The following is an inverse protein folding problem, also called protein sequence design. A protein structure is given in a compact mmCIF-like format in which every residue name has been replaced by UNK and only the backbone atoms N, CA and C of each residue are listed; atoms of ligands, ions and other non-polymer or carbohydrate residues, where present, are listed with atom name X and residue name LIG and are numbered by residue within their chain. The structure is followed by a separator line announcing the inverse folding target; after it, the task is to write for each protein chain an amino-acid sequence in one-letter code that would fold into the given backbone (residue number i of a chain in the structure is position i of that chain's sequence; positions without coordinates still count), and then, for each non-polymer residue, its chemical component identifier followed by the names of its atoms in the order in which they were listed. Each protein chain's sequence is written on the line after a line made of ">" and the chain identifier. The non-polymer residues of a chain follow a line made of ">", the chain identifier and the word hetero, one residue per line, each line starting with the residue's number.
data_IF_909399878926
#
_entry.id   IF_909399878926
#
_cell.length_a   1.000
_cell.length_b   1.000
_cell.length_c   1.000
_cell.angle_alpha   90.00
_cell.angle_beta   90.00
_cell.angle_gamma   90.00
#
_symmetry.space_group_name_H-M   'P 1'
#
loop_
_entity.id
_entity.type
_entity.pdbx_description
1 polymer ?
#
# COMPACT_ATOMS: atom_id res chain seq x y z
N UNK A 1 -5.28 12.20 -2.95
CA UNK A 1 -5.31 10.64 -2.58
C UNK A 1 -4.25 10.01 -2.91
N UNK A 2 -3.85 9.34 -2.22
CA UNK A 2 -2.68 8.15 -2.12
C UNK A 2 -1.11 8.46 -1.74
N UNK A 3 -1.16 9.25 -0.93
CA UNK A 3 0.24 9.65 0.06
C UNK A 3 0.52 8.91 0.84
N UNK A 4 -0.63 8.95 1.95
CA UNK A 4 -0.76 7.49 2.69
C UNK A 4 -1.53 6.50 2.53
N UNK A 5 -1.48 5.36 2.94
CA UNK A 5 -2.05 3.92 3.41
C UNK A 5 -2.16 3.58 5.02
N UNK A 6 -2.85 2.89 4.28
CA UNK A 6 -2.85 2.18 5.99
C UNK A 6 -3.18 0.74 5.77
N UNK A 7 -3.09 0.03 7.10
CA UNK A 7 -3.85 -1.56 7.05
C UNK A 7 -4.49 -1.40 8.53
N UNK A 8 -5.55 -2.17 8.80
CA UNK A 8 -5.92 -2.22 10.17
C UNK A 8 -5.92 -4.01 10.10
N UNK A 9 -5.62 -4.48 11.35
CA UNK A 9 -6.32 -5.89 12.10
C UNK A 9 -7.19 -5.65 13.23
N UNK A 10 -8.59 -5.99 13.10
CA UNK A 10 -9.67 -5.41 13.71
C UNK A 10 -10.28 -6.63 14.25
N UNK A 11 -11.23 -6.46 15.71
CA UNK A 11 -11.86 -7.19 16.26
C UNK A 11 -13.76 -7.13 16.33
N UNK A 12 -13.96 -7.59 15.96
CA UNK A 12 -15.67 -7.40 16.53
C UNK A 12 -16.36 -7.66 17.70
N UNK A 13 -16.04 -8.16 18.45
CA UNK A 13 -16.44 -8.65 19.78
C UNK A 13 -15.57 -7.40 20.90
N UNK A 14 -16.55 -7.12 21.62
CA UNK A 14 -16.25 -5.76 22.71
C UNK A 14 -15.82 -6.73 23.77
N UNK A 15 -15.61 -7.98 24.36
CA UNK A 15 -14.90 -8.65 25.45
C UNK A 15 -14.33 -9.97 24.57
N UNK A 16 -13.39 -9.88 25.16
CA UNK A 16 -12.05 -10.98 24.41
C UNK A 16 -11.95 -11.63 25.50
N UNK A 17 -11.75 -12.74 25.19
CA UNK A 17 -11.14 -14.17 26.29
C UNK A 17 -9.18 -13.77 26.34
N UNK A 18 -8.91 -13.40 25.06
CA UNK A 18 -7.91 -13.16 24.89
C UNK A 18 -7.26 -11.84 24.96
N UNK A 19 -5.89 -11.06 25.14
CA UNK A 19 -5.13 -9.93 24.97
C UNK A 19 -5.56 -9.36 24.07
N UNK A 20 -6.21 -9.95 23.26
CA UNK A 20 -5.94 -9.02 21.42
C UNK A 20 -6.46 -7.91 21.67
N UNK A 21 -6.08 -6.73 20.71
CA UNK A 21 -6.14 -5.48 20.37
C UNK A 21 -6.52 -5.16 19.10
N UNK A 22 -7.30 -4.52 18.75
CA UNK A 22 -7.13 -3.62 17.25
C UNK A 22 -6.31 -2.86 16.64
N UNK A 23 -5.67 -2.72 15.87
CA UNK A 23 -4.03 -2.11 15.55
C UNK A 23 -4.48 -1.93 13.94
N UNK A 24 -3.77 -0.52 13.66
CA UNK A 24 -4.07 -0.06 12.56
C UNK A 24 -2.62 1.11 12.60
N UNK A 25 -1.73 0.78 11.34
CA UNK A 25 -0.65 1.28 10.87
C UNK A 25 -0.98 2.43 9.99
N UNK A 26 -0.15 3.51 9.56
CA UNK A 26 -0.32 4.48 8.57
C UNK A 26 0.86 4.60 7.99
N UNK A 27 1.31 4.37 6.97
CA UNK A 27 2.58 4.19 6.55
C UNK A 27 2.90 5.67 4.99
N UNK A 28 3.38 6.58 5.35
CA UNK A 28 3.81 7.47 4.09
C UNK A 28 4.87 6.92 2.79
N UNK A 29 3.68 7.13 1.60
CA UNK A 29 4.51 6.17 0.33
C UNK A 29 5.77 6.56 -0.06
N UNK A 30 6.07 8.07 -0.37
CA UNK A 30 7.55 9.06 -0.26
C UNK A 30 8.58 8.52 0.29
N UNK A 31 8.66 8.32 1.76
CA UNK A 31 9.97 8.39 2.78
C UNK A 31 9.56 6.52 2.81
N UNK A 32 8.97 5.73 3.11
CA UNK A 32 8.54 4.76 2.70
C UNK A 32 8.21 4.03 4.75
N UNK A 33 7.79 5.08 5.14
CA UNK A 33 8.13 5.20 6.40
C UNK A 33 6.74 5.23 7.66
N UNK A 34 6.99 4.28 8.53
CA UNK A 34 5.37 4.16 9.43
C UNK A 34 5.65 5.38 10.25
N UNK A 35 3.83 6.33 9.69
CA UNK A 35 4.35 7.95 10.53
C UNK A 35 3.04 8.13 11.72
N UNK A 36 2.27 6.97 11.63
CA UNK A 36 1.46 7.23 12.95
C UNK A 36 0.99 5.32 13.06
N UNK A 37 0.14 4.80 13.93
CA UNK A 37 -0.19 4.01 14.96
C UNK A 37 -1.48 4.07 15.93
N UNK A 38 -2.62 3.46 15.63
CA UNK A 38 -3.48 3.31 16.70
C UNK A 38 -3.96 2.14 17.29
N UNK A 39 -3.07 1.17 18.36
CA UNK A 39 -3.94 -0.24 18.86
C UNK A 39 -3.98 0.45 20.51
N UNK A 40 -5.59 -0.75 20.49
CA UNK A 40 -5.85 -0.71 21.82
C UNK A 40 -7.12 -1.49 21.29
N UNK A 41 -8.25 -1.36 22.36
CA UNK A 41 -9.35 -1.86 22.69
C UNK A 41 -10.14 -1.40 23.92
N UNK A 42 -10.89 -0.13 23.26
CA UNK A 42 -11.99 0.66 23.77
C UNK A 42 -12.77 -0.38 24.17
N UNK A 43 -13.61 0.32 25.18
CA UNK A 43 -14.95 -0.39 25.96
C UNK A 43 -15.94 -1.27 24.72
N UNK A 44 -15.93 -0.68 23.98
CA UNK A 44 -16.68 -0.87 22.07
C UNK A 44 -15.80 -0.95 20.87
N UNK A 45 -16.43 -2.28 19.91
CA UNK A 45 -15.60 -2.42 18.86
C UNK A 45 -16.05 -1.01 17.84
N UNK A 46 -17.01 -0.53 17.95
CA UNK A 46 -17.82 0.51 17.29
C UNK A 46 -16.83 1.55 17.88
N UNK A 47 -15.84 1.93 19.25
CA UNK A 47 -15.13 2.86 19.34
C UNK A 47 -13.72 2.63 18.64
N UNK A 48 -13.47 1.28 18.63
CA UNK A 48 -12.22 1.23 18.13
C UNK A 48 -12.62 1.66 16.83
N UNK A 49 -13.48 1.52 15.90
CA UNK A 49 -13.74 1.57 14.29
C UNK A 49 -13.52 2.79 13.98
N UNK A 50 -14.44 4.00 14.98
CA UNK A 50 -14.65 5.34 14.83
C UNK A 50 -12.89 6.12 14.98
N UNK A 51 -12.56 5.33 15.70
CA UNK A 51 -10.72 5.85 16.40
C UNK A 51 -10.04 5.76 14.85
N UNK A 52 -10.50 4.24 14.64
CA UNK A 52 -9.49 4.13 13.34
C UNK A 52 -10.28 5.10 11.97
N UNK A 53 -11.32 5.15 11.92
CA UNK A 53 -11.42 6.20 10.91
C UNK A 53 -11.43 7.67 10.82
N UNK A 54 -11.07 8.33 12.03
CA UNK A 54 -10.73 9.40 12.14
C UNK A 54 -9.48 9.36 11.92
N UNK A 55 -8.62 8.13 12.09
CA UNK A 55 -7.09 8.44 11.95
C UNK A 55 -6.90 8.18 10.17
N UNK A 56 -7.68 7.53 9.64
CA UNK A 56 -7.66 7.46 8.25
C UNK A 56 -8.01 9.10 7.69
N UNK A 57 -9.29 9.66 8.37
CA UNK A 57 -9.41 11.02 7.96
C UNK A 57 -8.69 12.33 7.47
N UNK A 58 -7.65 11.88 9.23
CA UNK A 58 -6.84 12.97 9.42
C UNK A 58 -5.65 12.72 8.17
N UNK A 59 -4.75 11.53 8.16
CA UNK A 59 -4.16 11.41 6.88
C UNK A 59 -4.22 11.08 5.52
N UNK A 60 -5.76 11.51 5.53
CA UNK A 60 -6.39 11.42 3.87
C UNK A 60 -6.04 9.53 3.24
N UNK A 61 -5.72 8.90 4.44
CA UNK A 61 -5.27 7.41 3.82
C UNK A 61 -6.27 6.58 3.32
N UNK A 62 -6.00 5.19 2.51
CA UNK A 62 -6.83 4.14 2.01
C UNK A 62 -6.25 3.01 2.83
N UNK A 63 -7.49 2.31 3.79
CA UNK A 63 -6.83 1.42 4.50
C UNK A 63 -7.31 -0.21 4.12
N UNK A 64 -5.96 -0.77 3.68
CA UNK A 64 -6.29 -2.48 3.42
C UNK A 64 -6.67 -3.02 5.09
N UNK A 65 -7.63 -3.55 5.12
CA UNK A 65 -7.96 -4.88 6.55
C UNK A 65 -8.33 -5.79 6.29
N UNK A 66 -8.02 -6.34 7.19
CA UNK A 66 -8.11 -8.03 7.22
C UNK A 66 -10.35 -8.09 7.15
N UNK A 67 -10.38 -8.78 6.21
CA UNK A 67 -11.87 -8.76 5.82
C UNK A 67 -12.48 -10.06 5.90
N UNK A 68 -12.38 -10.49 7.20
CA UNK A 68 -12.84 -11.87 7.67
C UNK A 68 -14.17 -10.82 8.91
N UNK A 69 -14.01 -10.25 9.15
CA UNK A 69 -15.00 -9.86 10.28
C UNK A 69 -15.53 -8.42 8.97
N UNK A 70 -16.84 -8.72 9.75
CA UNK A 70 -18.12 -7.55 8.70
C UNK A 70 -18.26 -6.70 9.94
N UNK A 71 -17.68 -6.44 10.81
CA UNK A 71 -18.56 -5.12 11.76
C UNK A 71 -17.43 -3.88 11.11
N UNK A 72 -16.25 -4.08 11.39
CA UNK A 72 -15.53 -2.29 10.54
C UNK A 72 -16.62 -2.48 9.12
N UNK A 73 -16.27 -3.07 8.10
CA UNK A 73 -16.79 -2.48 6.95
C UNK A 73 -18.36 -2.20 7.09
N UNK A 74 -18.86 -2.60 7.95
CA UNK A 74 -20.68 -2.60 8.34
C UNK A 74 -20.35 -0.73 8.96
N UNK A 75 -19.94 -0.43 9.98
CA UNK A 75 -19.75 0.81 10.36
C UNK A 75 -18.94 1.94 9.71
N UNK A 76 -18.24 1.44 8.81
CA UNK A 76 -17.85 2.37 7.67
C UNK A 76 -18.44 2.49 6.46
N UNK A 77 -19.80 1.39 6.11
CA UNK A 77 -20.91 2.06 5.67
C UNK A 77 -22.08 2.87 6.02
N UNK A 78 -22.40 2.72 7.47
CA UNK A 78 -22.88 3.56 7.93
C UNK A 78 -22.40 4.68 8.10
N UNK A 79 -21.47 5.32 8.05
CA UNK A 79 -20.88 6.42 8.17
C UNK A 79 -20.13 7.04 6.89
N UNK A 80 -20.53 6.75 5.96
CA UNK A 80 -20.58 6.80 4.52
C UNK A 80 -19.01 6.66 4.22
N UNK A 81 -18.32 5.90 4.42
CA UNK A 81 -16.60 6.23 4.60
C UNK A 81 -16.06 4.90 4.21
N UNK A 82 -17.02 4.18 3.38
CA UNK A 82 -16.21 2.61 2.23
C UNK A 82 -15.39 3.56 1.51
N UNK A 83 -15.44 4.56 1.05
CA UNK A 83 -13.93 5.51 0.19
C UNK A 83 -12.99 5.46 0.70
N UNK A 84 -12.55 4.67 2.19
CA UNK A 84 -11.47 4.99 2.97
C UNK A 84 -10.72 3.64 3.03
N UNK A 85 -11.68 2.71 2.28
CA UNK A 85 -11.10 1.61 2.37
C UNK A 85 -10.51 0.88 0.93
N UNK A 86 -9.57 0.24 1.08
CA UNK A 86 -9.24 0.11 -0.39
C UNK A 86 -10.06 -1.16 -0.98
N UNK A 87 -9.75 -1.44 -2.47
CA UNK A 87 -10.62 -2.43 -3.18
C UNK A 87 -9.23 -3.74 -2.73
N UNK A 88 -9.69 -5.26 -2.87
CA UNK A 88 -9.06 -6.10 -2.77
C UNK A 88 -8.00 -6.27 -3.40
N UNK A 89 -6.77 -5.96 -3.11
CA UNK A 89 -5.76 -6.44 -3.50
C UNK A 89 -5.80 -7.22 -5.10
N UNK A 90 -5.73 -7.11 -5.71
CA UNK A 90 -5.52 -8.17 -7.27
C UNK A 90 -3.79 -8.85 -7.29
N UNK A 91 -3.08 -8.25 -6.04
CA UNK A 91 -1.45 -9.01 -5.94
C UNK A 91 -1.62 -10.07 -5.17
N UNK A 92 -2.52 -10.32 -4.65
CA UNK A 92 -2.87 -12.01 -3.44
C UNK A 92 -3.55 -13.16 -4.03
N UNK A 93 -3.79 -12.50 -5.89
CA UNK A 93 -5.00 -13.42 -6.40
C UNK A 93 -4.17 -14.74 -6.12
N UNK A 94 -2.90 -14.82 -6.45
CA UNK A 94 -2.23 -15.77 -6.67
C UNK A 94 -1.92 -16.93 -5.32
N UNK A 95 -2.05 -16.29 -4.11
CA UNK A 95 -2.06 -16.93 -2.83
C UNK A 95 -2.82 -17.09 -2.48
N UNK A 96 -4.55 -17.41 -3.10
CA UNK A 96 -5.50 -17.72 -2.91
C UNK A 96 -6.37 -18.93 -3.38
N UNK A 97 -6.09 -19.92 -2.68
CA UNK A 97 -6.78 -20.98 -2.99
C UNK A 97 -8.31 -21.12 -3.45
N UNK A 98 -8.89 -20.32 -2.54
CA UNK A 98 -10.28 -20.09 -3.26
C UNK A 98 -10.40 -18.61 -3.44
N UNK A 99 -9.91 -18.36 -4.97
CA UNK A 99 -10.28 -17.30 -5.93
C UNK A 99 -11.60 -16.46 -5.81
N UNK A 100 -13.11 -17.43 -4.97
CA UNK A 100 -14.22 -16.61 -4.79
C UNK A 100 -14.10 -15.79 -3.66
N UNK A 101 -13.28 -15.35 -2.91
CA UNK A 101 -12.48 -14.73 -1.56
C UNK A 101 -12.23 -13.21 -2.26
N UNK A 102 -12.21 -12.93 -3.72
CA UNK A 102 -11.51 -12.02 -4.65
C UNK A 102 -12.81 -11.27 -4.59
N UNK A 103 -14.07 -11.81 -4.60
CA UNK A 103 -15.78 -11.20 -4.68
C UNK A 103 -16.48 -9.94 -3.27
N UNK A 104 -15.20 -10.33 -1.97
CA UNK A 104 -15.33 -9.23 -1.17
C UNK A 104 -15.33 -7.92 -1.38
N UNK A 105 -14.70 -7.29 -2.33
CA UNK A 105 -14.40 -5.91 -3.14
C UNK A 105 -13.87 -5.38 -2.04
N UNK A 106 -13.68 -5.41 -1.26
CA UNK A 106 -12.92 -4.43 0.02
C UNK A 106 -12.19 -5.17 0.62
N UNK A 107 -10.90 -5.04 0.94
CA UNK A 107 -9.92 -5.28 1.74
C UNK A 107 -9.02 -6.62 1.70
N UNK A 108 -7.86 -7.17 2.88
CA UNK A 108 -7.51 -8.83 2.22
C UNK A 108 -8.24 -9.84 3.13
N UNK A 109 -8.33 -11.07 2.86
CA UNK A 109 -8.85 -12.22 3.05
C UNK A 109 -7.57 -12.54 3.86
N UNK A 110 -8.38 -13.13 5.17
CA UNK A 110 -6.63 -13.29 5.95
C UNK A 110 -6.85 -15.35 6.29
N UNK A 111 -6.24 -15.36 5.29
CA UNK A 111 -5.54 -16.68 4.79
C UNK A 111 -4.49 -17.01 5.46
N UNK A 112 -4.01 -18.54 5.79
CA UNK A 112 -2.78 -18.34 5.83
C UNK A 112 -1.83 -18.05 4.93
N UNK A 113 -1.98 -18.38 3.77
CA UNK A 113 -1.03 -18.55 2.66
C UNK A 113 -0.81 -16.90 2.52
N UNK A 114 -1.62 -16.12 2.93
CA UNK A 114 -1.59 -14.72 2.36
C UNK A 114 -1.07 -14.25 3.67
N UNK A 115 -0.69 -14.89 5.08
CA UNK A 115 0.02 -14.30 5.67
C UNK A 115 1.18 -14.71 5.94
N UNK A 116 1.24 -15.61 5.18
CA UNK A 116 2.90 -15.99 5.29
C UNK A 116 3.79 -15.38 4.07
N UNK A 117 2.93 -14.85 2.96
CA UNK A 117 3.82 -13.81 1.96
C UNK A 117 3.47 -12.92 2.83
N UNK A 118 2.92 -12.42 3.40
CA UNK A 118 2.91 -10.72 4.12
C UNK A 118 3.89 -10.94 4.90
N UNK A 119 4.18 -11.85 5.89
CA UNK A 119 5.71 -11.61 6.34
C UNK A 119 7.12 -11.49 6.21
N UNK A 120 6.53 -12.38 4.59
CA UNK A 120 8.23 -12.47 3.67
C UNK A 120 8.12 -11.10 3.27
N UNK A 121 6.94 -10.25 3.00
CA UNK A 121 7.03 -8.63 2.85
C UNK A 121 7.84 -8.41 3.85
N UNK A 122 7.58 -8.08 4.98
CA UNK A 122 7.39 -7.42 6.20
C UNK A 122 9.35 -7.50 6.69
N UNK A 123 9.66 -9.19 6.29
CA UNK A 123 10.94 -9.30 6.44
C UNK A 123 11.91 -8.38 5.12
N UNK A 124 11.31 -8.40 3.98
CA UNK A 124 12.28 -7.45 3.01
C UNK A 124 12.38 -6.21 3.35
N UNK A 125 10.95 -5.75 3.71
CA UNK A 125 10.93 -4.25 3.91
C UNK A 125 11.93 -3.71 4.62
N UNK A 126 11.86 -4.61 6.37
CA UNK A 126 12.36 -4.48 7.67
C UNK A 126 14.26 -4.56 6.71
N UNK A 127 14.48 -5.25 6.26
CA UNK A 127 16.15 -5.44 6.05
C UNK A 127 16.09 -4.03 4.66
N UNK A 128 15.57 -3.91 3.90
CA UNK A 128 15.74 -2.65 2.98
C UNK A 128 16.25 -1.68 3.43
N UNK A 129 17.28 -0.86 3.01
CA UNK A 129 18.03 0.16 2.87
C UNK A 129 17.23 1.05 2.77
N UNK A 130 16.77 2.44 3.93
CA UNK A 130 15.93 3.77 4.03
C UNK A 130 16.79 4.67 2.23
N UNK A 131 18.15 4.88 2.20
CA UNK A 131 17.98 5.30 1.32
C UNK A 131 19.69 3.86 0.20
N UNK A 132 18.94 4.04 -1.14
CA UNK A 132 20.08 3.37 -1.47
C UNK A 132 21.31 3.50 -1.14
N UNK A 133 21.97 2.39 -1.09
CA UNK A 133 23.86 2.30 0.02
C UNK A 133 24.17 2.67 1.00
N UNK A 134 22.69 2.98 1.61
CA UNK A 134 23.16 3.35 3.17
C UNK A 134 23.08 2.05 4.27
N UNK A 135 23.58 1.50 5.74
CA UNK A 135 23.33 0.71 5.99
C UNK A 135 22.20 0.80 7.02
N UNK A 136 21.61 2.41 6.60
CA UNK A 136 20.65 2.16 7.77
C UNK A 136 19.28 1.61 6.92
N UNK A 137 18.87 0.59 7.56
CA UNK A 137 17.65 -0.31 7.18
C UNK A 137 16.63 0.41 7.75
N UNK A 138 14.91 -0.38 7.10
CA UNK A 138 14.26 0.66 7.79
C UNK A 138 13.74 -0.24 9.34
N UNK A 139 13.92 -0.85 9.55
CA UNK A 139 13.78 -1.48 11.14
C UNK A 139 14.81 -0.81 11.89
N UNK A 140 15.61 0.13 11.74
CA UNK A 140 16.58 1.38 12.32
C UNK A 140 15.06 2.53 12.65
N UNK A 141 14.26 2.90 11.28
CA UNK A 141 13.74 3.55 11.93
C UNK A 141 12.12 3.65 12.26
N UNK A 142 11.96 2.21 12.44
CA UNK A 142 10.36 2.36 13.49
C UNK A 142 10.55 3.07 14.76
N UNK A 143 9.61 3.74 14.93
CA UNK A 143 9.49 4.43 16.46
C UNK A 143 8.72 3.64 17.00
N UNK A 144 7.59 2.58 16.59
CA UNK A 144 6.77 1.42 17.84
C UNK A 144 7.58 0.94 18.87
N UNK A 145 7.72 1.54 19.87
CA UNK A 145 8.35 0.15 20.47
C UNK A 145 7.42 -1.12 20.53
N UNK A 146 6.19 -1.06 21.01
CA UNK A 146 5.90 -2.18 21.23
C UNK A 146 5.42 -3.02 19.69
N UNK A 147 5.51 -2.09 18.98
CA UNK A 147 5.48 -3.07 17.25
C UNK A 147 7.27 -3.67 17.16
N UNK A 148 8.32 -3.83 17.70
CA UNK A 148 9.53 -4.12 17.31
C UNK A 148 9.65 -5.06 18.32
N UNK A 149 9.08 -4.79 19.93
CA UNK A 149 9.18 -6.25 21.03
C UNK A 149 8.12 -7.11 20.28
N UNK A 150 6.97 -7.12 19.45
CA UNK A 150 5.72 -7.92 18.78
C UNK A 150 6.69 -8.74 17.77
N UNK A 151 7.95 -8.16 16.86
CA UNK A 151 7.97 -8.85 15.57
C UNK A 151 9.53 -9.47 16.21
N UNK A 152 10.34 -9.02 17.38
CA UNK A 152 11.18 -10.01 18.41
C UNK A 152 10.59 -11.12 18.70
N UNK A 153 9.18 -11.11 19.35
CA UNK A 153 8.67 -11.97 19.74
C UNK A 153 7.70 -13.09 18.90
N UNK A 154 7.25 -12.42 18.08
CA UNK A 154 6.88 -13.26 16.91
C UNK A 154 7.67 -14.76 16.68
N UNK A 155 8.73 -14.65 16.26
CA UNK A 155 9.70 -15.51 16.28
C UNK A 155 9.87 -16.74 17.24
N UNK A 156 9.83 -16.68 17.82
CA UNK A 156 9.88 -17.75 19.33
C UNK A 156 8.99 -17.67 20.12
N UNK A 157 7.87 -17.09 20.38
CA UNK A 157 7.00 -17.17 21.33
C UNK A 157 5.61 -17.31 20.74
N UNK A 158 4.55 -18.38 20.70
CA UNK A 158 3.47 -18.34 20.99
C UNK A 158 2.87 -16.87 21.44
N UNK A 159 1.91 -16.35 20.93
CA UNK A 159 1.70 -15.05 21.67
C UNK A 159 0.19 -14.64 20.28
N UNK A 160 -0.41 -13.40 20.81
CA UNK A 160 -1.27 -12.39 19.95
C UNK A 160 0.10 -11.17 19.62
N UNK A 161 0.05 -11.08 18.05
CA UNK A 161 1.32 -10.27 17.48
C UNK A 161 0.01 -8.99 17.04
N UNK A 162 -0.79 -8.29 17.54
CA UNK A 162 -2.09 -7.85 16.63
C UNK A 162 -1.21 -6.66 15.69
N UNK A 163 -0.19 -5.82 15.75
CA UNK A 163 0.91 -5.18 15.39
C UNK A 163 1.34 -5.63 13.89
N UNK A 164 1.94 -6.70 14.37
CA UNK A 164 2.62 -7.62 12.91
C UNK A 164 1.21 -7.86 12.32
N UNK A 165 0.26 -8.47 12.50
CA UNK A 165 -0.94 -9.06 11.99
C UNK A 165 -1.57 -7.65 11.14
N UNK A 166 -1.39 -6.80 11.91
CA UNK A 166 -1.92 -5.06 10.69
C UNK A 166 -0.86 -4.92 10.10
N UNK A 167 0.64 -5.15 10.32
CA UNK A 167 1.47 -4.72 9.58
C UNK A 167 1.85 -5.81 8.43
N UNK A 168 1.33 -7.03 8.23
CA UNK A 168 1.24 -7.79 7.09
C UNK A 168 0.09 -7.14 6.11
N UNK A 169 -1.19 -6.71 6.39
CA UNK A 169 -1.64 -6.19 5.40
C UNK A 169 -1.46 -4.96 5.02
N UNK A 170 -0.30 -4.05 5.81
CA UNK A 170 0.22 -2.96 5.13
C UNK A 170 1.36 -3.15 4.17
N UNK A 171 2.17 -4.12 4.60
CA UNK A 171 2.80 -4.36 2.97
C UNK A 171 2.30 -5.22 1.92
N UNK A 172 1.27 -5.73 2.13
CA UNK A 172 0.52 -6.47 1.07
C UNK A 172 -0.14 -5.46 0.22
N UNK A 173 -0.26 -4.48 0.58
CA UNK A 173 -1.02 -3.18 0.37
C UNK A 173 0.00 -2.11 -0.54
N UNK A 174 1.38 -2.13 0.34
CA UNK A 174 2.54 -1.64 -0.12
C UNK A 174 3.30 -2.29 -1.41
N UNK A 175 2.97 -3.43 -1.35
CA UNK A 175 3.89 -3.48 -2.74
C UNK A 175 2.69 -3.65 -4.06
N UNK A 176 0.95 -3.90 -3.42
CA UNK A 176 0.55 -3.40 -4.55
C UNK A 176 0.35 -1.93 -5.32
N UNK A 177 0.67 -0.86 -4.82
CA UNK A 177 0.85 0.58 -4.70
C UNK A 177 1.81 0.72 -5.52
N UNK A 178 3.07 0.15 -5.31
CA UNK A 178 4.14 0.08 -5.64
C UNK A 178 4.53 -0.54 -7.24
N UNK A 179 3.85 -1.41 -7.25
CA UNK A 179 3.56 -2.80 -8.72
C UNK A 179 2.92 -1.89 -9.29
N UNK A 180 2.21 -0.51 -9.44
CA UNK A 180 1.42 0.10 -10.53
C UNK A 180 2.72 0.58 -11.57
N UNK A 181 3.19 -0.09 -12.47
CA UNK A 181 3.51 0.58 -13.31
C UNK A 181 2.15 1.39 -14.35
N UNK A 182 2.34 3.00 -14.11
CA UNK A 182 1.49 3.66 -14.87
C UNK A 182 1.32 2.84 -16.40
N UNK A 183 0.30 2.12 -16.98
CA UNK A 183 -0.15 1.50 -18.16
C UNK A 183 -0.01 3.27 -18.90
N UNK A 184 1.06 3.85 -19.50
CA UNK A 184 0.80 4.70 -20.37
C UNK A 184 -0.12 3.85 -21.52
N UNK A 185 -1.45 5.02 -21.44
CA UNK A 185 -2.37 4.37 -22.42
C UNK A 185 -1.81 5.31 -23.61
N UNK A 186 -1.01 4.24 -24.23
CA UNK A 186 -0.35 4.88 -25.99
C UNK A 186 -1.63 4.70 -27.02
N UNK A 187 -3.12 5.75 -26.39
CA UNK A 187 -4.06 5.99 -26.83
C UNK A 187 -3.37 7.13 -27.99
N UNK A 188 -3.19 7.26 -29.53
CA UNK A 188 -2.45 7.79 -30.05
C UNK A 188 -2.91 9.19 -29.66
N UNK A 189 -2.40 10.44 -29.55
CA UNK A 189 -3.30 11.97 -29.30
C UNK A 189 -3.62 12.15 -29.70
N UNK A 190 -4.93 12.21 -29.62
CA UNK A 190 -6.41 12.15 -30.48
C UNK A 190 -7.01 13.26 -29.29
N UNK A 191 -6.54 14.58 -29.49
CA UNK A 191 -7.13 15.93 -28.60
C UNK A 191 -8.36 15.61 -28.62
N UNK A 192 -8.99 15.43 -27.45
CA UNK A 192 -10.65 15.29 -27.33
C UNK A 192 -11.35 16.29 -28.44
N UNK A 193 -12.36 16.29 -28.58
CA UNK A 193 -12.91 17.14 -29.76
C UNK A 193 -13.85 18.17 -28.80
N UNK A 194 -13.90 18.35 -28.02
CA UNK A 194 -13.91 19.24 -27.19
C UNK A 194 -12.86 20.57 -27.09
N UNK A 195 -11.24 19.83 -26.59
CA UNK A 195 -10.59 20.60 -26.83
C UNK A 195 -9.65 21.05 -28.28
N UNK A 196 -10.12 20.19 -29.09
CA UNK A 196 -9.76 20.03 -30.42
C UNK A 196 -10.87 21.73 -31.04
N UNK A 197 -11.78 21.71 -30.86
CA UNK A 197 -12.83 23.01 -31.54
C UNK A 197 -13.55 24.29 -30.59
N UNK A 198 -12.93 24.05 -29.45
CA UNK A 198 -13.07 25.25 -28.54
C UNK A 198 -12.27 26.45 -29.52
N UNK A 199 -12.54 28.04 -29.18
CA UNK A 199 -12.45 28.64 -29.70
C UNK A 199 -10.41 29.07 -29.05
N UNK A 200 -10.73 29.07 -27.73
CA UNK A 200 -9.48 29.54 -27.07
C UNK A 200 -8.27 28.62 -26.99
N UNK A 201 -8.63 27.58 -27.59
CA UNK A 201 -7.15 26.44 -27.45
C UNK A 201 -6.93 26.06 -29.04
N UNK A 202 -7.54 26.56 -29.85
CA UNK A 202 -7.45 26.52 -31.48
C UNK A 202 -6.48 27.90 -31.47
N UNK A 203 -6.38 29.13 -30.48
CA UNK A 203 -5.13 29.69 -31.23
C UNK A 203 -3.70 29.62 -31.01
N UNK A 204 -3.61 28.99 -29.84
CA UNK A 204 -2.84 28.54 -29.29
C UNK A 204 -1.88 27.37 -29.32
N UNK A 205 -2.77 26.47 -29.99
CA UNK A 205 -2.26 24.93 -30.73
C UNK A 205 -1.33 25.81 -31.64
N UNK A 206 -0.95 26.32 -32.51
CA UNK A 206 -0.15 26.51 -33.60
C UNK A 206 1.42 26.98 -33.04
N UNK A 207 1.43 27.22 -31.60
CA UNK A 207 3.00 27.77 -31.68
C UNK A 207 3.54 26.86 -30.87
N UNK A 208 3.40 25.78 -30.92
CA UNK A 208 4.44 24.84 -29.98
C UNK A 208 5.21 23.64 -30.48
N UNK A 209 4.94 23.87 -31.96
CA UNK A 209 5.68 22.88 -32.57
C UNK A 209 7.23 22.82 -32.85
N UNK A 210 7.42 24.55 -32.69
CA UNK A 210 8.82 25.18 -33.39
C UNK A 210 10.04 25.43 -32.09
N UNK A 211 9.47 24.94 -31.09
CA UNK A 211 10.89 25.13 -30.00
C UNK A 211 10.39 23.70 -28.65
N UNK A 212 10.47 23.13 -29.02
CA UNK A 212 10.55 21.94 -28.01
C UNK A 212 12.06 21.59 -27.36
N UNK A 213 12.02 22.72 -26.49
CA UNK A 213 13.45 23.07 -25.36
C UNK A 213 13.97 21.59 -25.19
N UNK A 214 13.86 20.37 -25.32
CA UNK A 214 14.10 19.13 -25.09
C UNK A 214 14.55 19.09 -26.27
N UNK A 215 14.97 19.18 -27.46
CA UNK A 215 14.96 18.47 -28.89
C UNK A 215 16.59 18.12 -28.58
N UNK A 216 17.71 18.48 -28.29
CA UNK A 216 19.10 18.80 -27.98
C UNK A 216 19.54 17.81 -26.99
N UNK A 217 18.76 17.04 -26.01
CA UNK A 217 18.64 16.18 -25.36
C UNK A 217 18.14 14.46 -25.94
N UNK A 218 16.71 14.83 -26.93
CA UNK A 218 16.38 13.65 -27.47
C UNK A 218 17.54 12.68 -28.69
N UNK A 219 18.43 13.85 -29.47
CA UNK A 219 19.41 13.35 -30.08
C UNK A 219 20.57 13.14 -29.54
N UNK A 220 21.21 13.01 -28.17
CA UNK A 220 22.20 12.49 -27.58
C UNK A 220 21.64 11.04 -26.84
N UNK A 221 20.44 10.93 -26.99
CA UNK A 221 19.91 9.63 -26.27
C UNK A 221 19.77 8.42 -27.52
N UNK A 222 21.08 8.29 -28.87
CA UNK A 222 20.98 7.73 -29.99
C UNK A 222 21.32 6.55 -29.63
N UNK A 223 21.46 6.50 -28.35
CA UNK A 223 21.99 4.88 -27.68
C UNK A 223 20.38 4.22 -27.99
N UNK A 224 19.80 3.23 -28.94
CA UNK A 224 18.55 1.94 -28.37
C UNK A 224 18.78 1.58 -27.27
N UNK A 225 17.91 1.52 -26.31
CA UNK A 225 18.15 0.82 -24.77
C UNK A 225 18.35 -0.67 -25.26
N UNK A 226 19.27 -1.72 -25.11
CA UNK A 226 19.43 -2.67 -25.34
C UNK A 226 18.03 -3.45 -24.51
N UNK A 227 16.73 -4.27 -25.46
CA UNK A 227 16.37 -5.07 -24.83
C UNK A 227 16.81 -6.04 -23.95
N UNK A 228 16.35 -6.02 -22.54
CA UNK A 228 17.24 -7.05 -22.08
C UNK A 228 16.17 -8.38 -22.05
N UNK A 229 17.87 -9.49 -22.58
CA UNK A 229 17.37 -10.43 -22.96
C UNK A 229 17.15 -11.83 -21.67
N UNK A 230 17.54 -11.06 -20.58
CA UNK A 230 17.44 -12.11 -19.37
C UNK A 230 17.45 -11.44 -17.87
N UNK A 231 16.54 -11.73 -16.70
CA UNK A 231 16.55 -10.86 -15.61
C UNK A 231 18.25 -11.16 -15.07
N UNK A 232 18.73 -11.98 -15.33
CA UNK A 232 20.66 -12.09 -14.40
C UNK A 232 21.05 -11.18 -15.24
N UNK A 233 20.83 -10.07 -16.08
CA UNK A 233 21.69 -8.83 -16.09
C UNK A 233 21.84 -8.29 -15.02
N UNK A 234 21.11 -8.17 -14.27
CA UNK A 234 20.78 -7.03 -13.11
C UNK A 234 21.39 -7.49 -11.83
N UNK A 235 22.00 -8.58 -11.60
CA UNK A 235 22.86 -9.31 -10.87
C UNK A 235 24.34 -9.05 -10.90
N UNK A 236 24.94 -7.79 -10.01
CA UNK A 236 26.01 -7.28 -10.07
C UNK A 236 27.11 -8.71 -9.90
N UNK A 237 27.70 -8.93 -10.72
CA UNK A 237 28.59 -10.09 -11.20
C UNK A 237 30.09 -9.27 -9.87
N UNK A 238 30.39 -10.39 -8.61
CA UNK A 238 31.59 -9.85 -7.89
C UNK A 238 33.28 -10.75 -8.52
N UNK A 239 33.77 -9.20 -9.20
CA UNK A 239 34.90 -9.82 -9.31
C UNK A 239 35.59 -10.36 -8.18
#
# INVERSE_FOLDING_TARGET
>A
YGMYIAASDNYDHDQSTTQSLGSTHILNRLTDRIVAEYTGRPLTAPKYYENERRLLLYYNALCNYENNLKGLHAYFEKMHSTHQLCDTPPNIIDKLDDKSLMNRGKGTPGTLPIKNWGFELILTWLLTPVVPGSNILNLHKIRSEPLLQELIYHSTKDGNFDRVDALVYLMIYRDQVTNIIPKYDKRGTEIDPFFANHPLFKENMKQEVQNDPFTSIKDAAGVKPKEPQSILDYIPRND
#
